data_IF_835028471410
#
_entry.id   IF_835028471410
#
_cell.length_a   1.000
_cell.length_b   1.000
_cell.length_c   1.000
_cell.angle_alpha   90.00
_cell.angle_beta   90.00
_cell.angle_gamma   90.00
#
_symmetry.space_group_name_H-M   'P 1'
#
loop_
_entity.id
_entity.type
_entity.pdbx_description
1 polymer ?
#
# COMPACT_ATOMS: atom_id res chain seq x y z
N UNK A 1 -25.05 30.96 75.97
CA UNK A 1 -26.30 32.62 74.97
C UNK A 1 -26.99 31.74 74.08
N UNK A 2 -28.16 31.67 74.31
CA UNK A 2 -29.18 31.98 73.30
C UNK A 2 -29.22 31.45 71.80
N UNK A 3 -29.70 30.55 71.90
CA UNK A 3 -31.19 30.29 70.32
C UNK A 3 -32.29 31.52 70.45
N UNK A 4 -32.71 31.64 69.18
CA UNK A 4 -33.85 30.78 68.94
C UNK A 4 -34.10 30.43 66.88
N UNK A 5 -34.48 29.82 66.75
CA UNK A 5 -35.53 29.91 65.55
C UNK A 5 -35.81 31.22 65.42
N UNK A 6 -36.27 31.53 63.82
CA UNK A 6 -37.72 32.38 63.06
C UNK A 6 -38.75 31.56 62.47
N UNK A 7 -39.85 31.18 62.40
CA UNK A 7 -40.55 30.86 61.45
C UNK A 7 -40.97 31.96 61.15
N UNK A 8 -40.98 32.01 59.47
CA UNK A 8 -41.68 33.47 58.60
C UNK A 8 -43.44 32.59 58.43
N UNK A 9 -43.96 32.85 58.64
CA UNK A 9 -45.34 33.16 58.32
C UNK A 9 -45.78 33.68 57.17
N UNK A 10 -46.23 33.08 56.34
CA UNK A 10 -47.04 33.35 55.01
C UNK A 10 -48.64 32.85 54.46
N UNK A 11 -48.97 33.63 54.11
CA UNK A 11 -50.46 33.89 54.65
C UNK A 11 -51.37 32.47 53.66
N UNK A 12 -52.38 32.21 54.07
CA UNK A 12 -53.79 31.50 53.54
C UNK A 12 -54.64 32.48 53.04
N UNK A 13 -54.59 32.46 51.14
CA UNK A 13 -55.77 33.10 50.72
C UNK A 13 -56.16 31.92 49.37
N UNK A 14 -57.87 32.05 50.08
CA UNK A 14 -58.70 31.84 48.86
C UNK A 14 -58.56 30.67 47.83
N UNK A 15 -58.95 29.68 47.70
CA UNK A 15 -59.59 29.05 46.47
C UNK A 15 -60.70 30.03 45.53
N UNK A 16 -60.06 29.91 44.48
CA UNK A 16 -61.18 29.84 43.16
C UNK A 16 -61.24 28.90 42.25
N UNK A 17 -62.06 28.25 42.28
CA UNK A 17 -62.20 27.14 41.36
C UNK A 17 -62.89 27.73 40.11
N UNK A 18 -62.10 27.73 39.20
CA UNK A 18 -62.96 28.14 37.73
C UNK A 18 -62.69 26.86 36.53
N UNK A 19 -63.84 26.48 36.78
CA UNK A 19 -64.08 25.12 35.58
C UNK A 19 -63.77 25.38 34.54
N UNK A 20 -62.44 25.73 33.93
CA UNK A 20 -62.57 26.11 32.22
C UNK A 20 -62.49 24.35 31.86
N UNK A 21 -63.49 24.72 30.53
CA UNK A 21 -63.86 23.77 29.72
C UNK A 21 -62.85 22.58 28.75
N UNK A 22 -62.78 21.61 28.86
CA UNK A 22 -61.88 21.01 27.85
C UNK A 22 -62.11 21.42 26.48
N UNK A 23 -60.30 21.42 25.96
CA UNK A 23 -60.20 20.97 24.33
C UNK A 23 -59.05 20.25 24.48
N UNK A 24 -59.42 18.86 24.85
CA UNK A 24 -58.48 17.98 24.33
C UNK A 24 -57.75 17.65 23.17
N UNK A 25 -56.51 18.07 23.05
CA UNK A 25 -55.53 18.74 21.72
C UNK A 25 -55.58 16.95 21.79
N UNK A 26 -55.80 16.73 20.89
CA UNK A 26 -55.50 15.11 20.59
C UNK A 26 -54.30 14.97 19.67
N UNK A 27 -53.00 15.69 20.26
CA UNK A 27 -51.33 15.48 19.28
C UNK A 27 -51.33 13.98 18.92
N UNK A 28 -51.11 13.95 17.95
CA UNK A 28 -50.94 13.02 17.11
C UNK A 28 -49.70 13.11 16.82
N UNK A 29 -49.29 12.18 17.97
CA UNK A 29 -47.67 11.54 17.61
C UNK A 29 -47.64 10.51 16.69
N UNK A 30 -46.86 11.22 15.07
CA UNK A 30 -46.34 10.45 14.48
C UNK A 30 -45.21 9.91 14.89
N UNK A 31 -45.05 9.21 15.39
CA UNK A 31 -44.15 8.35 15.82
C UNK A 31 -43.42 8.00 14.50
N UNK A 32 -42.93 8.67 13.92
CA UNK A 32 -41.55 8.66 12.82
C UNK A 32 -40.67 7.85 13.15
N UNK A 33 -41.02 6.51 12.79
CA UNK A 33 -40.05 5.72 13.06
C UNK A 33 -38.25 6.36 12.42
N UNK A 34 -37.49 6.79 13.24
CA UNK A 34 -36.61 6.60 12.70
C UNK A 34 -35.47 5.46 12.27
N UNK A 35 -35.51 5.48 10.90
CA UNK A 35 -34.96 4.47 10.47
C UNK A 35 -33.36 4.64 10.45
N UNK A 36 -32.68 4.10 11.91
CA UNK A 36 -31.48 3.85 12.02
C UNK A 36 -30.97 3.02 10.43
N UNK A 37 -30.39 4.30 9.65
CA UNK A 37 -29.90 3.37 8.44
C UNK A 37 -28.63 2.67 8.97
N UNK A 38 -28.72 1.72 9.00
CA UNK A 38 -27.21 0.83 9.09
C UNK A 38 -26.38 1.23 8.03
N UNK A 39 -25.02 2.21 8.38
CA UNK A 39 -24.23 2.54 8.04
C UNK A 39 -22.90 1.30 7.13
N UNK A 40 -22.69 0.75 6.34
CA UNK A 40 -21.90 -0.22 5.93
C UNK A 40 -20.62 0.00 6.96
N UNK A 41 -20.38 -1.53 6.67
CA UNK A 41 -19.12 -1.72 6.71
C UNK A 41 -18.23 -1.24 5.83
N UNK A 42 -16.70 -1.07 6.62
CA UNK A 42 -15.71 -0.68 5.18
C UNK A 42 -15.32 -2.00 4.35
N UNK A 43 -15.83 -3.17 4.38
CA UNK A 43 -16.07 -4.48 3.83
C UNK A 43 -17.26 -4.44 2.81
N UNK A 44 -18.25 -4.05 3.30
CA UNK A 44 -19.61 -3.89 2.76
C UNK A 44 -19.74 -2.68 1.84
N UNK A 45 -18.88 -1.58 2.22
CA UNK A 45 -18.39 -0.60 1.22
C UNK A 45 -18.21 -1.13 -0.26
N UNK A 46 -16.69 -1.63 0.16
CA UNK A 46 -15.74 -1.98 -0.93
C UNK A 46 -16.25 -2.95 -2.01
N UNK A 47 -17.13 -3.93 -0.73
CA UNK A 47 -17.80 -4.77 -1.79
C UNK A 47 -19.15 -3.90 -3.32
N UNK A 48 -19.98 -3.29 -2.16
CA UNK A 48 -20.84 -2.49 -3.23
C UNK A 48 -20.12 -1.63 -4.61
N UNK A 49 -19.03 -1.44 -4.04
CA UNK A 49 -18.19 0.13 -4.82
C UNK A 49 -18.32 -0.88 -6.41
N UNK A 50 -18.32 0.25 -7.26
CA UNK A 50 -17.97 -0.02 -9.08
C UNK A 50 -16.45 -0.51 -9.06
N UNK A 51 -15.90 -1.44 -9.81
CA UNK A 51 -14.72 -1.69 -9.78
C UNK A 51 -13.96 -0.59 -10.85
N UNK A 52 -13.10 -0.19 -10.33
CA UNK A 52 -11.99 1.48 -11.31
C UNK A 52 -11.52 0.24 -12.32
N UNK A 53 -10.92 -0.99 -11.99
CA UNK A 53 -10.42 -1.15 -12.81
C UNK A 53 -10.54 -1.29 -14.94
N UNK A 54 -11.47 -1.17 -15.12
CA UNK A 54 -12.36 -0.66 -16.31
C UNK A 54 -11.22 0.32 -16.84
N UNK A 55 -11.75 1.54 -15.60
CA UNK A 55 -10.71 2.76 -16.19
C UNK A 55 -9.28 2.48 -16.19
N UNK A 56 -8.62 1.96 -15.04
CA UNK A 56 -7.22 1.77 -15.09
C UNK A 56 -7.20 0.80 -16.34
N UNK A 57 -7.71 -0.12 -16.89
CA UNK A 57 -6.91 -0.92 -18.09
C UNK A 57 -6.58 0.24 -19.47
N UNK A 58 -7.68 0.79 -19.05
CA UNK A 58 -7.78 2.17 -20.86
C UNK A 58 -6.08 3.18 -20.32
N UNK A 59 -6.36 3.77 -18.82
CA UNK A 59 -5.23 4.97 -18.54
C UNK A 59 -4.10 3.94 -18.79
N UNK A 60 -3.54 2.90 -18.33
CA UNK A 60 -2.46 2.08 -18.28
C UNK A 60 -2.39 1.51 -19.15
N UNK A 61 -2.86 0.78 -19.79
CA UNK A 61 -2.80 -0.08 -20.86
C UNK A 61 -3.40 0.13 -22.19
N UNK A 62 -3.97 0.75 -22.65
CA UNK A 62 -4.42 1.19 -23.62
C UNK A 62 -5.38 0.24 -24.21
N UNK A 63 -6.02 -0.31 -23.18
CA UNK A 63 -7.60 -0.98 -23.40
C UNK A 63 -7.09 -2.25 -23.81
N UNK A 64 -5.43 -2.70 -24.03
CA UNK A 64 -5.08 -3.70 -24.55
C UNK A 64 -5.78 -5.11 -23.82
N UNK A 65 -6.01 -6.24 -24.42
CA UNK A 65 -6.84 -6.95 -24.51
C UNK A 65 -5.90 -8.23 -23.51
N UNK A 66 -6.12 -8.73 -21.76
CA UNK A 66 -5.04 -9.49 -20.85
C UNK A 66 -6.43 -11.07 -21.00
N UNK A 67 -5.41 -11.95 -20.77
CA UNK A 67 -5.62 -13.09 -20.58
C UNK A 67 -5.70 -13.45 -19.38
N UNK A 68 -6.17 -14.66 -18.86
CA UNK A 68 -6.16 -14.74 -17.29
C UNK A 68 -4.57 -15.21 -17.52
N UNK A 69 -4.11 -14.87 -15.97
CA UNK A 69 -2.65 -15.41 -15.73
C UNK A 69 -2.56 -16.27 -14.77
N UNK A 70 -3.32 -16.62 -14.56
CA UNK A 70 -3.40 -18.17 -13.49
C UNK A 70 -2.18 -19.21 -14.10
N UNK A 71 -1.33 -19.56 -13.60
CA UNK A 71 -0.47 -20.53 -13.91
C UNK A 71 0.87 -19.69 -14.39
N UNK A 72 1.06 -18.78 -14.44
CA UNK A 72 1.63 -17.60 -15.95
C UNK A 72 2.27 -16.80 -14.29
N UNK A 73 1.71 -16.07 -13.61
CA UNK A 73 2.15 -15.34 -13.07
C UNK A 73 1.17 -15.51 -11.60
N UNK A 74 1.43 -15.10 -10.53
CA UNK A 74 0.79 -15.62 -8.79
C UNK A 74 1.21 -14.41 -8.24
N UNK A 75 0.06 -13.31 -7.63
CA UNK A 75 0.26 -12.37 -7.02
C UNK A 75 0.09 -12.89 -5.44
N UNK A 76 1.02 -12.88 -4.67
CA UNK A 76 0.44 -13.43 -3.35
C UNK A 76 0.68 -12.21 -2.36
N UNK A 77 -0.72 -11.86 -1.48
CA UNK A 77 -0.24 -10.70 -0.19
C UNK A 77 -1.13 -11.20 0.66
N UNK A 78 -1.10 -10.61 1.41
CA UNK A 78 -2.24 -11.17 2.94
C UNK A 78 -4.00 -10.31 2.73
N UNK A 79 -4.42 -11.70 3.38
CA UNK A 79 -6.12 -11.24 2.78
C UNK A 79 -6.11 -9.56 3.80
N UNK A 80 -5.81 -9.56 4.68
CA UNK A 80 -6.11 -8.35 5.56
C UNK A 80 -4.33 -8.20 6.10
N UNK A 81 -3.75 -6.29 5.87
CA UNK A 81 -3.04 -6.15 6.49
C UNK A 81 -2.95 -5.72 7.97
N UNK A 82 -1.67 -6.11 8.83
CA UNK A 82 -1.48 -5.82 9.84
C UNK A 82 -1.46 -4.31 9.80
N UNK A 83 -0.32 -4.02 8.91
CA UNK A 83 -0.07 -2.83 9.01
C UNK A 83 -0.10 -2.31 7.61
N UNK A 84 -0.71 -1.62 7.06
CA UNK A 84 -1.27 -1.00 5.71
C UNK A 84 0.02 -0.13 4.89
N UNK A 85 1.05 0.30 5.84
CA UNK A 85 2.10 1.12 4.87
C UNK A 85 2.87 0.12 4.56
N UNK A 86 2.96 -1.20 5.21
CA UNK A 86 3.95 -2.28 4.65
C UNK A 86 3.85 -3.66 4.29
N UNK A 87 2.65 -3.24 3.31
CA UNK A 87 1.81 -4.56 2.49
C UNK A 87 2.81 -5.47 2.28
N UNK A 88 3.48 -6.50 2.65
CA UNK A 88 4.15 -7.36 1.59
C UNK A 88 3.49 -8.26 0.05
N UNK A 89 4.60 -8.12 -0.57
CA UNK A 89 3.76 -8.62 -2.12
C UNK A 89 4.71 -9.67 -2.72
N UNK A 90 4.71 -10.85 -2.83
CA UNK A 90 4.98 -11.47 -3.97
C UNK A 90 4.82 -12.08 -5.09
N UNK A 91 5.56 -11.68 -6.22
CA UNK A 91 5.34 -11.92 -7.86
C UNK A 91 6.21 -13.83 -7.79
N UNK A 92 5.37 -14.61 -7.96
CA UNK A 92 6.05 -15.69 -9.20
C UNK A 92 5.76 -15.97 -10.43
N UNK A 93 6.54 -16.33 -11.38
CA UNK A 93 6.48 -15.80 -12.59
C UNK A 93 6.94 -17.62 -13.35
N UNK A 94 6.06 -17.87 -14.47
CA UNK A 94 5.89 -18.56 -15.36
C UNK A 94 7.54 -18.72 -16.21
N UNK A 95 8.92 -19.48 -15.90
CA UNK A 95 9.76 -18.99 -16.53
C UNK A 95 9.76 -19.50 -18.10
N UNK A 96 8.36 -20.23 -18.38
CA UNK A 96 8.04 -20.94 -19.71
C UNK A 96 7.47 -19.59 -20.40
N UNK A 97 7.03 -18.86 -19.59
CA UNK A 97 6.10 -17.32 -20.43
C UNK A 97 7.02 -16.17 -20.69
N UNK A 98 8.28 -16.82 -20.67
CA UNK A 98 9.29 -15.48 -21.00
C UNK A 98 8.65 -13.82 -20.69
N UNK A 99 8.42 -13.38 -19.69
CA UNK A 99 7.68 -12.54 -19.23
C UNK A 99 8.67 -11.51 -19.13
N UNK A 100 8.58 -10.54 -19.86
CA UNK A 100 9.96 -9.25 -19.94
C UNK A 100 9.46 -7.64 -19.30
N UNK A 101 7.87 -8.04 -18.53
CA UNK A 101 7.79 -6.58 -17.79
C UNK A 101 6.51 -7.23 -17.01
N UNK A 102 6.37 -6.69 -15.46
CA UNK A 102 5.61 -6.75 -14.67
C UNK A 102 4.59 -5.49 -14.16
N UNK A 103 3.63 -5.26 -14.30
CA UNK A 103 3.28 -3.64 -13.38
C UNK A 103 2.33 -4.07 -12.43
N UNK A 104 2.55 -4.08 -11.61
CA UNK A 104 1.81 -3.66 -10.19
C UNK A 104 0.92 -2.63 -10.03
N UNK A 105 -0.80 -2.96 -9.55
CA UNK A 105 -1.62 -1.84 -9.70
C UNK A 105 -2.37 -2.24 -8.44
N UNK A 106 -2.69 -1.30 -7.49
CA UNK A 106 -3.59 -1.10 -6.51
C UNK A 106 -4.40 -0.13 -6.42
N UNK A 107 -6.02 -0.73 -7.10
CA UNK A 107 -6.70 0.25 -7.94
C UNK A 107 -7.28 1.55 -6.93
N UNK A 108 -7.55 1.66 -5.72
CA UNK A 108 -7.82 2.58 -4.81
C UNK A 108 -6.76 3.41 -3.97
N UNK A 109 -5.55 3.37 -4.24
CA UNK A 109 -5.03 3.94 -4.31
C UNK A 109 -4.49 4.87 -5.19
N UNK A 110 -4.20 6.34 -4.28
CA UNK A 110 -4.03 7.63 -4.82
C UNK A 110 -3.51 8.06 -6.20
N UNK A 111 -2.32 6.60 -5.80
CA UNK A 111 -1.66 6.42 -7.62
C UNK A 111 -1.43 5.03 -7.37
N UNK A 112 -2.46 4.72 -8.89
CA UNK A 112 -2.61 3.25 -8.97
C UNK A 112 -1.62 2.28 -9.31
N UNK A 113 -0.79 2.70 -10.07
CA UNK A 113 0.80 2.28 -10.40
C UNK A 113 1.29 1.89 -9.85
N UNK A 114 1.71 0.73 -8.86
CA UNK A 114 2.73 1.04 -7.73
C UNK A 114 4.20 1.02 -8.15
N UNK A 115 4.40 -0.14 -9.20
CA UNK A 115 5.82 -0.16 -9.65
C UNK A 115 5.31 -1.16 -11.10
N UNK A 116 6.21 -0.67 -12.05
CA UNK A 116 6.35 -1.22 -13.20
C UNK A 116 7.98 -2.16 -13.41
N UNK A 117 8.03 -3.24 -13.07
CA UNK A 117 9.52 -4.24 -12.93
C UNK A 117 9.76 -4.66 -14.68
N UNK A 118 10.85 -4.10 -15.04
CA UNK A 118 10.99 -4.42 -16.52
C UNK A 118 12.54 -5.63 -16.20
N UNK A 119 12.36 -6.95 -16.54
CA UNK A 119 12.79 -7.95 -16.24
C UNK A 119 13.87 -8.45 -17.58
N UNK A 120 15.34 -8.38 -17.25
CA UNK A 120 16.78 -8.53 -18.09
C UNK A 120 16.14 -9.71 -18.35
N UNK A 121 16.60 -9.96 -19.92
CA UNK A 121 16.36 -11.16 -20.69
C UNK A 121 16.98 -12.47 -20.11
N UNK A 122 18.26 -12.25 -19.64
CA UNK A 122 18.50 -13.65 -18.99
C UNK A 122 18.94 -13.32 -17.85
N UNK A 123 17.64 -12.65 -16.76
CA UNK A 123 18.11 -12.66 -15.50
C UNK A 123 17.66 -14.09 -15.01
N UNK A 124 17.05 -14.65 -15.65
CA UNK A 124 16.48 -15.89 -15.18
C UNK A 124 15.78 -15.86 -13.76
N UNK A 125 14.18 -14.61 -13.43
CA UNK A 125 14.08 -14.15 -12.51
C UNK A 125 12.77 -14.57 -12.26
N UNK A 126 12.11 -15.77 -11.17
CA UNK A 126 10.71 -15.88 -11.19
C UNK A 126 10.04 -15.41 -10.41
N UNK A 127 11.06 -14.81 -9.55
CA UNK A 127 10.31 -14.30 -7.45
C UNK A 127 10.83 -12.88 -7.88
N UNK A 128 9.95 -12.37 -7.28
CA UNK A 128 10.00 -10.83 -6.69
C UNK A 128 9.16 -10.64 -5.61
N UNK A 129 9.74 -10.06 -4.90
CA UNK A 129 8.97 -9.77 -3.37
C UNK A 129 9.43 -8.12 -2.88
N UNK A 130 8.20 -7.58 -2.97
CA UNK A 130 8.15 -6.19 -2.28
C UNK A 130 7.28 -5.26 -1.02
N UNK A 131 7.29 -4.65 -0.67
CA UNK A 131 6.65 -4.02 0.18
C UNK A 131 5.80 -2.41 -0.32
N UNK A 132 4.60 -2.81 -0.47
CA UNK A 132 3.80 -1.46 -0.75
C UNK A 132 2.55 -0.96 0.29
N UNK A 133 2.97 0.22 -0.04
CA UNK A 133 1.53 1.31 0.92
C UNK A 133 0.13 0.97 0.07
N UNK A 134 -0.78 0.67 0.81
CA UNK A 134 -2.34 0.44 0.85
C UNK A 134 -3.25 1.33 0.97
N UNK A 135 -3.64 1.91 0.54
CA UNK A 135 -4.86 2.89 1.21
C UNK A 135 -5.96 2.65 1.27
N UNK A 136 -7.15 2.09 0.50
CA UNK A 136 -8.07 1.46 0.96
C UNK A 136 -8.31 -0.17 0.77
N UNK A 137 -9.46 -0.68 0.86
CA UNK A 137 -9.62 -1.71 0.38
C UNK A 137 -9.89 -2.22 -0.78
N UNK A 138 -8.52 -3.24 -1.66
CA UNK A 138 -8.65 -3.02 -2.92
C UNK A 138 -8.23 -3.94 -3.31
N UNK A 139 -8.66 -4.42 -5.09
CA UNK A 139 -7.22 -5.06 -5.48
C UNK A 139 -6.21 -4.76 -5.85
N UNK A 140 -5.26 -5.62 -6.03
CA UNK A 140 -4.15 -5.48 -6.44
C UNK A 140 -3.70 -6.37 -7.38
N UNK A 141 -3.84 -5.67 -8.43
CA UNK A 141 -3.37 -6.45 -9.93
C UNK A 141 -2.29 -6.75 -9.98
N UNK A 142 -1.21 -7.43 -10.52
CA UNK A 142 -0.31 -7.97 -11.60
C UNK A 142 -0.57 -7.68 -13.12
N UNK A 143 -0.31 -7.72 -13.74
CA UNK A 143 -0.23 -7.67 -15.55
C UNK A 143 0.88 -7.77 -15.61
N UNK A 144 1.39 -9.01 -15.87
CA UNK A 144 3.07 -9.75 -17.13
C UNK A 144 2.23 -9.78 -18.64
N UNK A 145 3.62 -9.13 -18.50
CA UNK A 145 3.57 -8.77 -20.08
C UNK A 145 4.63 -9.45 -20.76
N UNK A 146 4.27 -10.43 -21.57
CA UNK A 146 5.65 -11.47 -21.99
C UNK A 146 5.71 -10.94 -23.17
N UNK A 147 7.12 -11.77 -23.94
CA UNK A 147 8.38 -11.18 -24.80
C UNK A 147 7.03 -10.99 -26.47
N UNK A 148 6.31 -11.50 -26.50
CA UNK A 148 5.32 -11.11 -27.71
C UNK A 148 4.31 -10.83 -27.15
N UNK A 149 4.06 -9.60 -26.49
CA UNK A 149 3.52 -8.51 -25.73
C UNK A 149 2.08 -9.14 -25.24
N UNK A 150 1.90 -10.71 -25.23
CA UNK A 150 0.87 -10.97 -24.22
C UNK A 150 0.51 -10.31 -23.34
N UNK A 151 -0.75 -10.08 -22.77
CA UNK A 151 -1.04 -9.50 -20.97
C UNK A 151 -1.67 -10.82 -20.38
N UNK A 152 -1.19 -10.74 -19.20
CA UNK A 152 -1.70 -11.69 -18.54
C UNK A 152 -2.00 -11.32 -16.97
N UNK A 153 -3.28 -11.28 -16.73
CA UNK A 153 -3.87 -10.42 -15.09
C UNK A 153 -4.29 -11.50 -14.32
N UNK A 154 -3.49 -11.15 -12.99
CA UNK A 154 -4.26 -11.68 -11.64
C UNK A 154 -4.26 -10.73 -10.81
N UNK A 155 -5.40 -11.23 -9.76
CA UNK A 155 -5.53 -10.50 -8.89
C UNK A 155 -5.81 -10.63 -7.30
N UNK A 156 -5.34 -10.11 -6.45
CA UNK A 156 -5.54 -10.51 -4.98
C UNK A 156 -6.28 -9.06 -4.20
N UNK A 157 -7.50 -9.46 -3.82
CA UNK A 157 -8.30 -8.45 -2.90
C UNK A 157 -7.49 -8.53 -1.46
N UNK A 158 -7.20 -7.00 -0.82
CA UNK A 158 -6.60 -6.94 0.33
C UNK A 158 -7.15 -5.80 1.24
N UNK A 159 -7.40 -6.49 2.55
CA UNK A 159 -8.34 -5.44 3.51
C UNK A 159 -7.15 -5.10 4.43
N UNK A 160 -7.15 -3.78 3.64
CA UNK A 160 -6.11 -2.43 4.06
C UNK A 160 -6.11 -1.36 4.33
N UNK A 161 -6.13 -0.52 4.94
CA UNK A 161 -6.56 1.03 4.84
C UNK A 161 -5.77 2.06 5.37
N UNK A 162 -5.30 3.40 4.90
CA UNK A 162 -4.73 4.41 5.15
C UNK A 162 -3.58 3.89 4.96
N UNK A 163 -2.57 3.48 4.39
CA UNK A 163 -0.98 3.36 4.19
C UNK A 163 -0.47 4.59 3.53
N UNK A 164 -0.91 5.47 2.73
CA UNK A 164 -0.52 5.84 2.10
C UNK A 164 -0.38 7.68 3.07
N UNK A 165 -0.92 7.39 3.59
CA UNK A 165 -1.29 8.79 4.22
C UNK A 165 -0.20 8.45 6.07
N UNK A 166 -0.23 6.92 6.50
CA UNK A 166 0.10 6.28 7.77
C UNK A 166 1.44 7.04 7.77
N UNK A 167 1.92 8.11 9.11
CA UNK A 167 2.90 8.51 9.22
C UNK A 167 4.49 8.18 8.96
N UNK A 168 5.57 8.90 8.65
CA UNK A 168 6.50 8.68 8.71
C UNK A 168 7.35 8.01 10.15
N UNK A 169 8.66 7.59 9.85
CA UNK A 169 9.70 7.28 11.05
C UNK A 169 9.82 8.69 11.70
N UNK A 170 9.84 8.69 13.50
CA UNK A 170 9.46 9.36 14.08
C UNK A 170 10.93 10.32 14.05
N UNK A 171 12.29 10.04 13.42
CA UNK A 171 13.46 10.61 13.41
C UNK A 171 14.08 11.42 11.93
N UNK A 172 13.64 12.19 12.31
CA UNK A 172 13.83 12.62 10.46
C UNK A 172 15.12 12.83 10.20
N UNK A 173 15.64 13.48 11.53
CA UNK A 173 17.36 13.68 11.37
C UNK A 173 18.28 12.56 11.10
N UNK A 174 17.97 11.40 11.95
CA UNK A 174 18.82 10.05 11.82
C UNK A 174 18.37 9.55 10.39
N UNK A 175 17.24 9.35 9.79
CA UNK A 175 16.67 9.32 8.51
C UNK A 175 17.11 9.64 7.01
N UNK A 176 17.61 10.90 7.70
CA UNK A 176 18.57 11.75 6.50
C UNK A 176 20.40 11.48 6.38
N UNK A 177 20.30 11.53 7.23
CA UNK A 177 22.15 10.54 7.44
C UNK A 177 22.44 9.22 6.87
N UNK A 178 21.59 8.49 6.60
CA UNK A 178 21.36 7.52 6.41
C UNK A 178 20.33 7.11 5.25
N UNK A 179 20.13 8.67 4.49
CA UNK A 179 19.46 8.32 2.97
C UNK A 179 20.45 7.90 1.79
N UNK A 180 19.98 6.77 1.56
CA UNK A 180 20.75 5.90 -0.10
C UNK A 180 21.77 5.04 0.62
N UNK A 181 21.67 4.88 2.03
CA UNK A 181 22.34 3.61 2.37
C UNK A 181 21.93 2.28 1.98
N UNK A 182 22.69 1.60 0.75
CA UNK A 182 22.31 0.40 0.46
C UNK A 182 23.04 -0.98 1.12
N UNK A 183 22.10 -2.20 1.33
CA UNK A 183 22.48 -3.27 1.81
C UNK A 183 21.90 -4.03 0.94
N UNK A 184 22.67 -5.15 0.30
CA UNK A 184 22.33 -6.60 -0.37
C UNK A 184 22.74 -7.48 1.03
N UNK A 185 21.98 -8.85 0.87
CA UNK A 185 21.84 -10.05 1.35
C UNK A 185 21.86 -11.04 0.21
N UNK A 186 22.64 -12.03 0.72
CA UNK A 186 22.37 -13.01 -0.34
C UNK A 186 21.73 -14.33 0.30
N UNK A 187 21.05 -15.12 -0.11
CA UNK A 187 20.40 -16.37 0.51
C UNK A 187 21.34 -17.72 -0.38
N UNK A 188 21.35 -18.63 0.00
CA UNK A 188 21.36 -19.70 -0.81
C UNK A 188 20.70 -20.43 -1.24
N UNK A 189 20.56 -20.96 -2.92
CA UNK A 189 19.19 -21.29 -3.34
C UNK A 189 18.26 -22.91 -2.34
N UNK A 190 17.25 -22.46 -1.99
CA UNK A 190 16.46 -23.64 -1.50
C UNK A 190 17.03 -25.18 -2.51
N UNK A 191 16.94 -26.26 -1.80
CA UNK A 191 17.63 -27.37 -2.76
C UNK A 191 16.45 -27.97 -3.34
N UNK A 192 15.64 -27.37 -3.92
CA UNK A 192 14.79 -28.29 -4.91
C UNK A 192 14.85 -27.14 -6.11
N UNK A 193 15.49 -26.07 -6.31
CA UNK A 193 15.68 -25.31 -7.25
C UNK A 193 16.31 -26.07 -8.47
N UNK A 194 15.57 -26.40 -9.87
CA UNK A 194 16.74 -26.79 -10.86
C UNK A 194 18.00 -25.98 -11.61
N UNK A 195 18.90 -26.02 -11.47
CA UNK A 195 19.66 -25.01 -12.06
C UNK A 195 20.69 -24.23 -10.83
N UNK A 196 21.82 -23.45 -10.96
CA UNK A 196 22.01 -22.76 -10.11
C UNK A 196 21.50 -21.40 -10.65
N UNK A 197 20.35 -21.32 -9.35
CA UNK A 197 19.42 -20.06 -8.54
C UNK A 197 20.16 -19.81 -7.41
N UNK A 198 20.02 -18.12 -7.12
CA UNK A 198 20.38 -17.85 -6.23
C UNK A 198 19.50 -16.71 -5.97
N UNK A 199 19.16 -16.32 -4.39
CA UNK A 199 18.09 -15.10 -4.06
C UNK A 199 19.28 -14.43 -3.57
N UNK A 200 18.48 -13.19 -3.64
CA UNK A 200 19.00 -11.54 -3.24
C UNK A 200 18.05 -10.77 -2.82
N UNK A 201 18.51 -10.07 -1.66
CA UNK A 201 17.38 -8.91 -1.23
C UNK A 201 18.10 -7.49 -0.99
N UNK A 202 17.41 -6.79 -1.63
CA UNK A 202 18.60 -5.22 -1.48
C UNK A 202 17.25 -4.86 -0.72
N UNK A 203 18.21 -3.51 0.54
CA UNK A 203 17.41 -2.84 1.15
C UNK A 203 17.94 -1.33 0.48
N UNK A 204 17.05 -0.43 0.96
CA UNK A 204 17.89 0.68 0.48
C UNK A 204 16.95 2.13 1.77
N UNK A 205 17.44 2.25 2.19
CA UNK A 205 17.47 3.65 3.47
C UNK A 205 16.83 5.06 2.01
N UNK A 206 15.96 5.14 2.44
CA UNK A 206 15.35 6.20 1.91
C UNK A 206 13.57 6.44 2.54
N UNK A 207 13.45 7.75 3.00
CA UNK A 207 11.70 8.31 3.51
C UNK A 207 10.45 7.33 2.65
N UNK A 208 10.75 7.54 1.24
CA UNK A 208 9.58 6.84 1.10
C UNK A 208 8.45 7.92 0.49
N UNK A 209 8.33 8.78 0.95
CA UNK A 209 7.25 9.89 1.57
C UNK A 209 6.24 10.03 0.38
N UNK A 210 5.02 10.18 0.25
CA UNK A 210 3.59 9.43 -0.91
C UNK A 210 3.12 10.89 -0.69
N UNK A 211 3.48 12.35 -0.16
CA UNK A 211 3.05 13.43 -0.15
C UNK A 211 1.85 13.06 0.55
N UNK A 212 1.44 12.48 1.06
CA UNK A 212 0.07 12.23 2.23
C UNK A 212 -0.25 12.28 3.43
N UNK A 213 1.41 11.87 4.18
CA UNK A 213 1.44 12.12 5.20
C UNK A 213 1.84 13.30 5.74
N UNK A 214 1.07 13.58 7.11
CA UNK A 214 1.01 14.56 7.91
C UNK A 214 2.32 14.65 9.03
N UNK A 215 3.51 16.09 8.97
CA UNK A 215 3.92 16.24 10.15
C UNK A 215 3.17 16.67 11.06
N UNK A 216 3.54 15.41 12.18
CA UNK A 216 2.77 15.61 13.38
C UNK A 216 3.02 16.73 14.77
N UNK A 217 4.22 17.84 13.96
CA UNK A 217 4.70 18.80 14.78
C UNK A 217 3.90 20.17 13.90
N UNK A 218 4.35 20.41 12.82
CA UNK A 218 3.88 21.39 11.95
C UNK A 218 2.55 21.31 11.11
N UNK A 219 2.00 20.14 11.57
CA UNK A 219 0.39 19.88 10.62
C UNK A 219 0.10 20.15 8.93
N UNK A 220 1.53 20.29 8.60
CA UNK A 220 1.50 20.62 7.24
C UNK A 220 1.69 19.57 6.68
N UNK A 221 1.57 18.63 5.29
CA UNK A 221 1.93 17.46 4.27
C UNK A 221 3.18 17.78 4.15
N UNK A 222 3.80 16.57 4.76
CA UNK A 222 5.50 16.22 3.92
C UNK A 222 5.06 16.18 2.52
N UNK A 223 6.33 16.92 2.19
CA UNK A 223 6.20 16.84 0.46
C UNK A 223 6.72 15.09 -0.06
N UNK A 224 6.23 15.07 -1.06
CA UNK A 224 6.55 13.36 -1.87
C UNK A 224 7.65 13.26 -2.44
N UNK A 225 8.66 12.45 -1.34
CA UNK A 225 10.26 12.33 -1.83
C UNK A 225 10.40 10.24 -2.00
N UNK A 226 10.58 9.68 -2.93
CA UNK A 226 10.27 8.41 -3.20
C UNK A 226 11.25 8.06 -4.39
N UNK A 227 11.28 6.94 -4.47
CA UNK A 227 12.36 6.27 -5.24
C UNK A 227 11.94 6.22 -7.24
N UNK A 228 12.09 6.96 -7.64
CA UNK A 228 11.09 7.01 -8.85
C UNK A 228 11.77 5.64 -10.07
N UNK A 229 13.25 5.60 -9.98
CA UNK A 229 13.79 4.21 -10.72
C UNK A 229 14.96 3.47 -9.43
N UNK A 230 14.87 2.27 -10.35
CA UNK A 230 16.38 1.36 -9.88
C UNK A 230 16.92 0.22 -10.81
N UNK A 231 17.67 0.87 -11.22
CA UNK A 231 18.54 -0.67 -12.07
C UNK A 231 19.38 -1.70 -10.83
N UNK A 232 18.82 -3.23 -11.23
CA UNK A 232 20.19 -3.99 -10.65
C UNK A 232 20.43 -4.56 -11.68
N UNK A 233 21.45 -5.13 -11.47
CA UNK A 233 22.79 -5.55 -12.27
C UNK A 233 23.52 -6.89 -11.26
N UNK A 234 23.88 -7.96 -12.37
CA UNK A 234 24.57 -9.35 -11.53
C UNK A 234 25.18 -9.09 -12.46
N UNK A 235 26.92 -9.49 -12.56
CA UNK A 235 28.17 -9.56 -13.32
C UNK A 235 27.73 -8.89 -14.53
N UNK A 236 27.74 -7.68 -14.70
CA UNK A 236 27.15 -6.73 -15.68
C UNK A 236 25.67 -6.75 -16.43
N UNK A 237 24.82 -8.19 -16.01
CA UNK A 237 23.73 -8.47 -16.91
C UNK A 237 22.62 -7.77 -15.87
N UNK A 238 21.91 -7.38 -16.64
CA UNK A 238 20.54 -6.45 -15.92
C UNK A 238 19.52 -8.52 -15.55
N UNK A 239 19.22 -7.41 -14.27
CA UNK A 239 18.24 -8.48 -13.33
C UNK A 239 17.15 -7.77 -13.46
N UNK A 240 16.58 -6.97 -13.04
CA UNK A 240 15.79 -6.15 -13.40
C UNK A 240 15.84 -4.26 -13.59
N UNK A 241 15.02 -3.87 -14.31
CA UNK A 241 14.49 -2.49 -13.55
C UNK A 241 13.36 -2.21 -13.15
N UNK A 242 13.15 -1.02 -12.26
CA UNK A 242 11.71 -0.54 -11.94
C UNK A 242 11.67 0.75 -11.95
N UNK A 243 10.41 0.98 -12.79
CA UNK A 243 9.76 2.04 -12.25
C UNK A 243 8.41 2.90 -11.42
N UNK A 244 9.16 3.19 -10.52
CA UNK A 244 8.18 3.29 -8.66
C UNK A 244 7.05 4.57 -8.63
N UNK A 245 6.20 4.51 -7.76
CA UNK A 245 5.55 5.37 -7.38
C UNK A 245 5.35 5.58 -5.83
N UNK A 246 4.55 6.56 -5.67
CA UNK A 246 4.35 6.80 -4.29
C UNK A 246 4.06 5.53 -3.13
N UNK A 247 3.39 4.10 -4.05
CA UNK A 247 2.90 3.41 -3.37
C UNK A 247 4.14 2.15 -2.74
N UNK A 248 5.37 2.26 -3.33
CA UNK A 248 6.41 1.77 -3.03
C UNK A 248 6.94 2.09 -1.18
N UNK A 249 6.97 1.26 -0.26
CA UNK A 249 7.08 1.33 1.03
C UNK A 249 8.11 2.47 1.40
N UNK A 250 8.62 2.92 2.38
CA UNK A 250 9.44 3.55 3.56
C UNK A 250 10.57 2.18 3.45
N UNK A 251 12.01 2.45 3.44
CA UNK A 251 12.91 1.64 3.38
C UNK A 251 13.12 0.73 2.41
N UNK A 252 12.65 1.09 0.74
CA UNK A 252 12.43 0.42 -0.18
C UNK A 252 13.19 -0.99 0.12
N UNK A 253 12.14 -2.60 -0.19
CA UNK A 253 12.68 -3.92 0.19
C UNK A 253 12.49 -4.33 -1.32
N UNK A 254 13.47 -5.13 -1.48
CA UNK A 254 13.05 -6.26 -3.46
C UNK A 254 14.27 -7.27 -2.82
N UNK A 255 13.47 -8.43 -2.43
CA UNK A 255 13.87 -9.72 -3.05
C UNK A 255 13.81 -10.07 -4.16
N UNK A 256 14.10 -11.40 -4.28
CA UNK A 256 14.45 -11.89 -5.92
C UNK A 256 14.99 -12.73 -5.91
N UNK A 257 14.66 -13.66 -6.77
CA UNK A 257 15.52 -14.68 -7.71
C UNK A 257 16.12 -14.12 -8.59
N UNK A 258 17.29 -14.92 -8.93
CA UNK A 258 18.16 -15.03 -10.34
C UNK A 258 18.61 -16.11 -10.81
N UNK A 259 18.79 -16.26 -12.06
CA UNK A 259 19.82 -17.50 -12.48
C UNK A 259 21.44 -16.94 -12.93
N UNK A 260 22.44 -17.82 -12.02
CA UNK A 260 23.73 -17.39 -11.37
C UNK A 260 24.51 -18.01 -10.16
N UNK A 261 25.76 -18.64 -10.40
CA UNK A 261 26.58 -18.91 -9.77
C UNK A 261 26.69 -18.23 -7.81
N UNK A 262 26.46 -17.03 -7.51
CA UNK A 262 26.56 -16.24 -6.30
C UNK A 262 27.56 -15.62 -5.71
N UNK A 263 28.32 -15.99 -7.09
CA UNK A 263 30.05 -15.16 -6.73
C UNK A 263 29.15 -13.77 -7.66
N UNK A 264 29.04 -13.29 -8.14
CA UNK A 264 28.56 -12.24 -9.21
C UNK A 264 28.63 -10.92 -8.40
N UNK A 265 29.32 -9.63 -9.12
CA UNK A 265 29.22 -8.45 -8.12
C UNK A 265 27.88 -7.60 -9.07
N UNK A 266 27.21 -7.37 -7.74
CA UNK A 266 26.27 -6.74 -8.09
C UNK A 266 26.19 -5.19 -8.00
N UNK A 267 25.75 -4.57 -9.14
CA UNK A 267 25.87 -3.14 -9.24
C UNK A 267 23.91 -2.84 -9.10
N UNK A 268 24.03 -1.50 -8.17
CA UNK A 268 22.30 -1.11 -7.64
C UNK A 268 22.53 0.50 -8.37
N UNK A 269 21.59 0.86 -8.54
CA UNK A 269 21.55 2.16 -8.80
C UNK A 269 19.53 2.70 -8.96
N UNK A 270 19.64 3.39 -7.93
CA UNK A 270 18.15 4.43 -7.90
C UNK A 270 18.20 5.36 -7.97
N UNK A 271 17.53 5.99 -8.12
CA UNK A 271 16.83 7.70 -8.92
C UNK A 271 15.76 8.20 -7.46
N UNK A 272 15.96 9.25 -6.86
CA UNK A 272 14.67 9.94 -6.36
C UNK A 272 13.90 11.07 -7.15
N UNK A 273 12.95 11.12 -7.02
CA UNK A 273 11.80 12.52 -7.00
C UNK A 273 12.71 13.66 -6.79
N UNK A 274 13.77 13.99 -6.36
CA UNK A 274 14.77 15.04 -6.14
C UNK A 274 15.94 14.95 -7.03
N UNK A 275 15.73 14.27 -7.57
CA UNK A 275 17.18 13.73 -8.75
C UNK A 275 18.73 13.33 -8.23
N UNK A 276 18.07 12.70 -6.76
CA UNK A 276 19.58 11.92 -5.81
C UNK A 276 19.55 11.34 -6.85
N UNK A 277 20.67 10.45 -6.78
CA UNK A 277 21.41 9.01 -7.38
C UNK A 277 21.80 8.69 -6.29
N UNK A 278 21.70 7.32 -6.22
CA UNK A 278 22.16 6.73 -5.16
C UNK A 278 23.21 5.10 -5.66
N UNK A 279 23.66 5.04 -5.80
CA UNK A 279 24.66 4.04 -6.56
C UNK A 279 25.87 3.26 -5.47
N UNK A 280 25.72 1.64 -5.81
CA UNK A 280 26.57 0.96 -5.28
C UNK A 280 26.81 -0.81 -5.41
N UNK A 281 28.36 -1.18 -5.61
CA UNK A 281 28.50 -2.25 -5.68
C UNK A 281 28.72 -3.12 -4.90
N UNK A 282 28.18 -4.24 -5.15
CA UNK A 282 28.18 -5.41 -3.86
C UNK A 282 28.93 -6.35 -4.36
N UNK A 283 30.43 -6.42 -4.37
CA UNK A 283 31.43 -7.89 -4.41
C UNK A 283 31.03 -9.22 -3.60
N UNK A 284 31.27 -10.41 -4.79
CA UNK A 284 30.92 -11.49 -4.00
C UNK A 284 31.50 -11.27 -2.66
N UNK A 285 31.02 -12.18 -1.31
CA UNK A 285 31.50 -12.17 -0.07
C UNK A 285 31.11 -10.94 0.97
N UNK A 286 30.80 -10.05 0.11
CA UNK A 286 30.31 -8.71 1.50
C UNK A 286 28.88 -8.97 1.92
N UNK A 287 28.94 -9.05 3.28
CA UNK A 287 27.69 -9.50 3.76
C UNK A 287 27.19 -8.66 5.03
#
# INVERSE_FOLDING_TARGET
>A
MLTPLHRGRRPRSSVRLSLAAGTTALCLFIAGAAHAGTTPSPEEAAAAAESSWPGLVTDVFDDRPMQDGTGVIALEAPARATDPAIVPVKLTLDPAKKIRKVTLVIDENPSPVAATFTIGADAGLTELETRVRVNAYTDIHAVAEAEDGTLYMVKRFVKAAGGCAAPAAKDAVAAAKSLGQMRLKRFAAEAEAEGERQVAQLMIRHPNNSGLQKDQVTLLYIPAHFITDLSVEAGGREIFTMSGGISISEDPNFRFDYAGKGEETFHAKATDTEGSVFEKDFPAGSS
#
